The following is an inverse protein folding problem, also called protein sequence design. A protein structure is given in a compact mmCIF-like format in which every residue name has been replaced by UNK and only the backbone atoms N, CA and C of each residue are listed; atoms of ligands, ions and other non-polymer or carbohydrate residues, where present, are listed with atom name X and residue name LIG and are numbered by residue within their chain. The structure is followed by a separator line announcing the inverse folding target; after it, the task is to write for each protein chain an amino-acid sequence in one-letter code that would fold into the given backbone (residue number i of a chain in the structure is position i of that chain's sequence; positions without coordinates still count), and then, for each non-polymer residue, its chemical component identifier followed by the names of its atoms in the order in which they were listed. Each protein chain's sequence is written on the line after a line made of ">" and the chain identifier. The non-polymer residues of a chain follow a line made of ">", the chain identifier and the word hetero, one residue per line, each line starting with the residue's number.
data_IF_915143471532
#
_entry.id   IF_915143471532
#
_cell.length_a   1.000
_cell.length_b   1.000
_cell.length_c   1.000
_cell.angle_alpha   90.00
_cell.angle_beta   90.00
_cell.angle_gamma   90.00
#
_symmetry.space_group_name_H-M   'P 1'
#
loop_
_entity.id
_entity.type
_entity.pdbx_description
1 polymer ?
#
# COMPACT_ATOMS: atom_id res chain seq x y z
N UNK A 1 19.50 7.06 -0.41
CA UNK A 1 19.27 7.64 -0.15
C UNK A 1 18.31 6.86 0.99
N UNK A 2 18.19 7.12 2.24
CA UNK A 2 17.82 6.00 3.34
C UNK A 2 16.57 6.14 3.05
N UNK A 3 15.72 4.97 2.46
CA UNK A 3 14.32 4.28 2.97
C UNK A 3 13.73 4.76 4.54
N UNK A 4 12.82 5.20 4.78
CA UNK A 4 11.79 5.93 5.74
C UNK A 4 10.77 4.78 6.23
N UNK A 5 10.18 4.81 5.10
CA UNK A 5 8.78 3.44 5.07
C UNK A 5 9.20 2.74 3.79
N UNK A 6 9.01 1.11 4.60
CA UNK A 6 9.17 0.06 3.55
C UNK A 6 8.17 -1.22 3.87
N UNK A 7 7.17 -1.13 2.99
CA UNK A 7 6.34 -2.45 2.82
C UNK A 7 6.77 -3.14 1.51
N UNK A 8 7.06 -4.50 1.45
CA UNK A 8 7.09 -5.59 0.65
C UNK A 8 5.74 -6.51 0.62
N UNK A 9 5.48 -6.57 -0.68
CA UNK A 9 4.28 -8.00 -1.18
C UNK A 9 3.37 -8.03 0.17
N UNK A 10 2.82 -6.84 0.78
CA UNK A 10 1.55 -6.91 0.95
C UNK A 10 0.30 -7.04 0.58
N UNK A 11 -0.11 -7.99 1.32
CA UNK A 11 -1.65 -8.09 0.66
C UNK A 11 -2.43 -8.23 1.95
N UNK A 12 -3.63 -7.91 1.84
CA UNK A 12 -4.36 -7.33 2.96
C UNK A 12 -6.43 -7.84 2.54
N UNK A 13 -6.95 -8.79 3.20
CA UNK A 13 -7.90 -9.04 2.90
C UNK A 13 -9.00 -8.58 4.94
N UNK A 14 -10.17 -8.24 4.31
CA UNK A 14 -11.08 -7.88 5.29
C UNK A 14 -11.89 -9.55 6.24
N UNK A 15 -11.46 -10.42 5.09
CA UNK A 15 -12.10 -11.43 5.52
C UNK A 15 -11.60 -12.87 5.31
N UNK A 16 -11.54 -14.09 5.95
CA UNK A 16 -10.70 -15.07 5.68
C UNK A 16 -10.62 -15.35 3.95
N UNK A 17 -12.05 -15.75 3.91
CA UNK A 17 -12.50 -16.36 2.44
C UNK A 17 -13.01 -14.97 1.22
N UNK A 18 -12.67 -13.61 1.80
CA UNK A 18 -12.95 -12.68 1.14
C UNK A 18 -11.90 -12.75 -0.34
N UNK A 19 -12.09 -11.89 -1.44
CA UNK A 19 -11.00 -11.17 -1.97
C UNK A 19 -10.43 -10.65 -1.32
N UNK A 20 -8.47 -9.86 -1.70
CA UNK A 20 -8.21 -9.14 -1.17
C UNK A 20 -8.10 -7.73 -1.65
N UNK A 21 -8.13 -7.07 -0.58
CA UNK A 21 -8.44 -5.71 -1.14
C UNK A 21 -6.93 -4.88 -1.23
N UNK A 22 -6.08 -5.51 -0.77
CA UNK A 22 -4.87 -4.83 -1.40
C UNK A 22 -3.92 -6.68 -1.73
N UNK A 23 -3.17 -6.44 -2.81
CA UNK A 23 -2.59 -7.90 -3.38
C UNK A 23 -0.82 -7.50 -3.90
N UNK A 24 -0.18 -8.11 -2.84
CA UNK A 24 1.22 -7.48 -3.73
C UNK A 24 1.85 -6.86 -3.57
N UNK A 25 1.15 -5.69 -2.56
CA UNK A 25 1.69 -4.37 -2.85
C UNK A 25 3.00 -4.01 -2.51
N UNK A 26 4.02 -3.62 -2.86
CA UNK A 26 5.38 -2.92 -2.56
C UNK A 26 5.13 -1.48 -2.56
N UNK A 27 6.02 -0.54 -1.64
CA UNK A 27 5.64 0.58 -1.59
C UNK A 27 6.93 0.94 -0.62
N UNK A 28 8.42 1.84 -1.33
CA UNK A 28 8.77 2.33 -0.33
C UNK A 28 9.02 3.70 -0.31
N UNK A 29 8.76 4.46 0.78
CA UNK A 29 9.46 5.94 1.14
C UNK A 29 10.43 6.47 1.75
N UNK A 30 11.52 7.55 0.71
CA UNK A 30 12.52 7.51 1.51
C UNK A 30 12.16 8.82 2.55
N UNK A 31 13.55 8.86 3.27
CA UNK A 31 13.13 10.24 4.13
C UNK A 31 13.29 11.40 2.91
N UNK A 32 12.41 12.19 3.98
CA UNK A 32 12.31 14.00 3.01
C UNK A 32 11.41 13.42 2.21
N UNK A 33 11.05 12.60 1.52
CA UNK A 33 10.06 12.38 0.16
C UNK A 33 8.43 12.81 0.53
N UNK A 34 8.29 13.50 -0.52
CA UNK A 34 6.58 13.64 -0.56
C UNK A 34 6.05 13.08 -1.43
N UNK A 35 5.05 12.02 -1.39
CA UNK A 35 4.29 11.24 -1.98
C UNK A 35 2.69 11.09 -1.61
N UNK A 36 1.97 10.98 -2.69
CA UNK A 36 0.51 11.05 -3.08
C UNK A 36 0.48 9.89 -3.42
N UNK A 37 -0.91 9.35 -2.86
CA UNK A 37 -1.31 8.11 -3.56
C UNK A 37 -2.99 8.28 -3.94
N UNK A 38 -2.76 8.44 -5.30
CA UNK A 38 -3.87 8.90 -6.31
C UNK A 38 -4.74 7.59 -6.98
N UNK A 39 -6.28 7.46 -7.18
CA UNK A 39 -6.79 6.49 -7.97
C UNK A 39 -8.52 6.69 -7.18
N UNK A 40 -9.41 6.15 -8.13
CA UNK A 40 -10.45 5.77 -8.31
C UNK A 40 -10.92 6.05 -6.61
N UNK A 41 -12.02 5.85 -6.59
CA UNK A 41 -13.06 5.51 -4.91
C UNK A 41 -13.00 4.19 -5.33
N UNK A 42 -12.54 3.38 -4.10
CA UNK A 42 -12.32 2.00 -3.55
C UNK A 42 -11.13 1.29 -4.36
N UNK A 43 -10.29 2.09 -5.15
CA UNK A 43 -8.67 1.24 -5.05
C UNK A 43 -7.98 1.12 -4.34
N UNK A 44 -8.43 0.96 -3.09
CA UNK A 44 -7.37 0.59 -1.70
C UNK A 44 -6.65 1.35 -1.42
N UNK A 45 -7.22 3.05 -1.36
CA UNK A 45 -5.85 3.89 -1.11
C UNK A 45 -5.74 4.55 0.43
N UNK A 46 -7.07 4.07 1.41
CA UNK A 46 -7.18 4.35 2.66
C UNK A 46 -7.40 3.34 3.40
N UNK A 47 -6.89 2.08 2.75
CA UNK A 47 -6.76 0.56 3.32
C UNK A 47 -4.61 0.64 3.23
#
# INVERSE_FOLDING_TARGET
>A
MQKLIQVNNVTLAFSPDGPPELDGVNLSVNEGEFVCLVGPSGCGKST
#
